data_IF_401715402967
#
_entry.id   IF_401715402967
#
_cell.length_a   1.000
_cell.length_b   1.000
_cell.length_c   1.000
_cell.angle_alpha   90.00
_cell.angle_beta   90.00
_cell.angle_gamma   90.00
#
_symmetry.space_group_name_H-M   'P 1'
#
loop_
_entity.id
_entity.type
_entity.pdbx_description
1 polymer ?
#
# COMPACT_ATOMS: atom_id res chain seq x y z
N UNK A 1 21.82 11.75 -5.63
CA UNK A 1 21.73 12.37 -6.99
C UNK A 1 22.44 13.93 -6.83
N UNK A 2 23.33 14.45 -7.49
CA UNK A 2 23.93 15.97 -7.42
C UNK A 2 22.87 16.96 -7.75
N UNK A 3 22.62 18.18 -7.71
CA UNK A 3 22.15 19.10 -7.98
C UNK A 3 22.28 19.45 -9.85
N UNK A 4 23.56 19.43 -10.33
CA UNK A 4 23.47 19.57 -11.77
C UNK A 4 22.78 18.39 -11.95
N UNK A 5 23.06 16.49 -11.52
CA UNK A 5 21.96 15.58 -12.27
C UNK A 5 20.82 16.47 -11.88
N UNK A 6 20.00 17.17 -11.03
CA UNK A 6 18.72 17.60 -11.07
C UNK A 6 18.65 18.67 -12.41
N UNK A 7 19.55 19.88 -12.71
CA UNK A 7 19.67 20.49 -13.44
C UNK A 7 19.71 19.55 -15.02
N UNK A 8 20.32 18.57 -15.59
CA UNK A 8 20.19 17.54 -16.28
C UNK A 8 19.00 17.03 -16.67
N UNK A 9 18.26 16.58 -15.48
CA UNK A 9 17.13 15.81 -15.58
C UNK A 9 15.77 16.71 -16.14
N UNK A 10 15.91 17.93 -15.82
CA UNK A 10 14.68 19.50 -15.82
C UNK A 10 14.97 19.55 -17.28
N UNK A 11 16.13 19.90 -17.84
CA UNK A 11 16.38 20.14 -19.29
C UNK A 11 16.05 18.91 -20.18
N UNK A 12 16.13 17.64 -19.78
CA UNK A 12 15.77 16.97 -20.46
C UNK A 12 14.15 17.14 -20.69
N UNK A 13 13.67 16.70 -19.41
CA UNK A 13 12.13 16.73 -19.14
C UNK A 13 11.58 17.56 -19.79
N UNK A 14 11.75 19.51 -20.31
CA UNK A 14 11.87 20.35 -20.67
C UNK A 14 11.70 20.15 -22.32
N UNK A 15 13.04 19.71 -22.89
CA UNK A 15 12.89 19.13 -24.04
C UNK A 15 11.62 18.05 -24.23
N UNK A 16 11.47 16.90 -23.26
CA UNK A 16 10.36 15.55 -23.84
C UNK A 16 8.69 17.02 -23.92
N UNK A 17 8.96 17.85 -23.07
CA UNK A 17 7.36 18.33 -23.28
C UNK A 17 7.40 19.59 -23.24
N UNK A 18 7.89 19.84 -24.57
CA UNK A 18 8.45 21.26 -25.32
C UNK A 18 7.90 21.75 -24.94
N UNK A 19 8.78 22.49 -23.79
CA UNK A 19 8.84 23.47 -22.80
C UNK A 19 9.98 24.33 -22.87
N UNK A 20 9.80 25.95 -22.91
CA UNK A 20 11.03 26.62 -23.22
C UNK A 20 12.18 26.45 -22.18
N UNK A 21 13.52 27.18 -21.66
CA UNK A 21 14.12 27.62 -21.01
C UNK A 21 13.66 27.06 -19.11
N UNK A 22 13.93 26.28 -18.43
CA UNK A 22 13.24 25.89 -17.08
C UNK A 22 13.91 27.07 -16.33
N UNK A 23 13.14 27.97 -15.48
CA UNK A 23 13.53 28.93 -14.17
C UNK A 23 14.61 28.52 -13.59
N UNK A 24 15.56 29.13 -13.17
CA UNK A 24 16.37 28.76 -12.14
C UNK A 24 15.93 28.70 -10.75
N UNK A 25 14.68 29.51 -10.74
CA UNK A 25 13.59 29.24 -9.75
C UNK A 25 12.84 27.57 -9.38
N UNK A 26 13.26 27.02 -10.81
CA UNK A 26 12.10 25.88 -10.37
C UNK A 26 13.21 24.20 -10.06
N UNK A 27 14.40 24.57 -10.45
CA UNK A 27 15.64 24.23 -10.18
C UNK A 27 15.84 24.12 -9.08
N UNK A 28 15.73 25.25 -7.98
CA UNK A 28 15.76 25.69 -6.31
C UNK A 28 14.49 24.58 -6.27
N UNK A 29 13.39 24.75 -6.22
CA UNK A 29 12.07 24.25 -5.67
C UNK A 29 12.23 22.89 -5.87
N UNK A 30 12.84 21.99 -6.86
CA UNK A 30 13.18 20.89 -7.15
C UNK A 30 14.20 20.18 -6.47
N UNK A 31 15.20 20.83 -5.96
CA UNK A 31 16.28 19.93 -5.18
C UNK A 31 16.07 20.53 -4.18
N UNK A 32 15.20 21.76 -4.01
CA UNK A 32 14.57 21.07 -2.12
C UNK A 32 13.53 20.29 -1.61
N UNK A 33 12.83 20.15 -2.15
CA UNK A 33 11.39 19.10 -2.58
C UNK A 33 11.98 17.64 -2.57
N UNK A 34 13.25 17.39 -3.07
CA UNK A 34 13.89 16.17 -3.68
C UNK A 34 14.47 15.73 -2.45
N UNK A 35 15.68 16.67 -1.83
CA UNK A 35 16.47 16.24 -0.81
C UNK A 35 15.29 16.80 0.73
N UNK A 36 14.49 16.70 0.60
CA UNK A 36 13.67 16.90 1.87
C UNK A 36 13.86 16.04 3.06
N UNK A 37 13.37 14.94 2.43
CA UNK A 37 13.50 13.78 3.35
C UNK A 37 14.55 12.68 3.80
N UNK A 38 15.71 13.08 2.46
CA UNK A 38 16.81 12.41 2.48
C UNK A 38 18.02 13.07 3.32
N UNK A 39 17.63 14.54 3.24
CA UNK A 39 18.96 15.64 3.42
C UNK A 39 19.78 15.90 2.46
N UNK A 40 20.16 16.73 2.31
CA UNK A 40 21.41 17.39 0.89
C UNK A 40 21.82 16.70 1.00
N UNK A 41 23.26 16.63 2.32
CA UNK A 41 24.38 15.47 1.75
C UNK A 41 23.94 14.48 1.13
N UNK A 42 22.72 13.70 1.83
CA UNK A 42 22.45 12.44 0.83
C UNK A 42 21.93 12.74 -0.86
N UNK A 43 22.18 13.96 -1.26
CA UNK A 43 21.57 14.33 -2.44
C UNK A 43 20.30 14.33 -2.99
N UNK A 44 19.84 14.71 -3.99
CA UNK A 44 18.20 14.56 -4.42
C UNK A 44 17.59 12.80 -4.77
N UNK A 45 16.58 12.81 -3.85
CA UNK A 45 16.06 11.56 -4.00
C UNK A 45 15.43 10.94 -5.07
N UNK A 46 15.99 9.97 -6.06
CA UNK A 46 15.93 9.53 -7.18
C UNK A 46 14.10 9.14 -7.41
N UNK A 47 13.97 8.97 -5.94
CA UNK A 47 12.25 8.48 -6.26
C UNK A 47 11.32 9.70 -6.44
N UNK A 48 11.60 10.46 -5.88
CA UNK A 48 10.65 11.64 -5.82
C UNK A 48 10.87 12.47 -7.32
N UNK A 49 12.04 12.22 -7.96
CA UNK A 49 12.38 12.70 -9.19
C UNK A 49 11.89 11.40 -10.21
N UNK A 50 12.06 10.55 -9.99
CA UNK A 50 11.30 9.42 -11.27
C UNK A 50 9.78 9.76 -10.97
N UNK A 51 8.92 10.24 -9.74
CA UNK A 51 7.52 10.49 -9.95
C UNK A 51 7.16 11.80 -10.39
N UNK A 52 8.19 12.91 -10.05
CA UNK A 52 8.47 14.53 -11.00
C UNK A 52 8.53 14.23 -12.21
N UNK A 53 8.87 13.39 -13.22
CA UNK A 53 9.39 13.31 -14.53
C UNK A 53 7.70 12.79 -14.68
N UNK A 54 6.94 11.78 -14.26
CA UNK A 54 6.02 11.37 -15.01
C UNK A 54 4.94 12.63 -14.89
N UNK A 55 5.04 13.55 -13.37
CA UNK A 55 4.00 14.66 -13.45
C UNK A 55 4.02 15.43 -14.47
N UNK A 56 5.58 15.97 -15.03
CA UNK A 56 5.64 17.07 -15.82
C UNK A 56 4.89 16.37 -17.39
N UNK A 57 5.47 15.06 -17.88
CA UNK A 57 4.60 14.49 -18.61
C UNK A 57 3.33 14.06 -18.73
N UNK A 58 2.12 14.32 -17.49
CA UNK A 58 1.06 13.98 -17.44
C UNK A 58 0.60 15.15 -17.78
N UNK A 59 1.23 16.61 -17.51
CA UNK A 59 0.54 18.35 -17.23
C UNK A 59 0.42 18.33 -15.89
N UNK A 60 0.70 17.75 -15.24
CA UNK A 60 0.55 17.69 -13.28
C UNK A 60 1.57 18.94 -13.39
N UNK A 61 2.69 19.05 -13.48
CA UNK A 61 3.71 20.76 -13.29
C UNK A 61 3.84 20.82 -14.13
N UNK A 62 3.97 22.15 -14.25
CA UNK A 62 4.26 23.21 -15.25
C UNK A 62 6.11 23.71 -14.60
N UNK A 63 6.96 23.05 -15.17
CA UNK A 63 8.31 23.53 -15.35
C UNK A 63 8.58 25.18 -15.18
N UNK A 64 7.79 25.85 -15.71
CA UNK A 64 7.47 27.51 -15.65
C UNK A 64 7.32 28.16 -14.40
N UNK A 65 6.32 27.32 -13.65
CA UNK A 65 5.63 27.60 -12.28
C UNK A 65 6.44 26.60 -10.99
N UNK A 66 7.50 27.34 -10.51
CA UNK A 66 8.29 26.90 -9.26
C UNK A 66 6.76 26.33 -8.28
N UNK A 67 6.16 26.70 -8.25
CA UNK A 67 5.14 26.16 -7.19
C UNK A 67 4.18 25.48 -7.42
N UNK A 68 4.29 25.00 -8.69
CA UNK A 68 3.66 23.61 -9.01
C UNK A 68 4.64 22.22 -9.00
N UNK A 69 5.73 22.37 -8.41
CA UNK A 69 6.52 21.29 -7.54
C UNK A 69 6.31 20.99 -6.34
N UNK A 70 5.77 19.55 -6.50
CA UNK A 70 5.40 18.80 -5.22
C UNK A 70 6.59 19.56 -4.15
N UNK A 71 6.29 19.56 -2.86
CA UNK A 71 7.17 20.25 -1.88
C UNK A 71 7.90 19.11 -1.11
N UNK A 72 7.48 18.20 -1.39
CA UNK A 72 8.52 16.43 -0.82
C UNK A 72 7.40 15.09 -1.26
N UNK A 73 8.33 14.16 -1.34
CA UNK A 73 7.50 12.84 -1.91
C UNK A 73 6.39 12.50 -1.53
N UNK A 74 6.03 13.00 -0.02
CA UNK A 74 4.12 12.88 0.24
C UNK A 74 3.50 13.41 -0.31
N UNK A 75 3.56 14.55 -0.61
CA UNK A 75 2.77 15.68 -2.00
C UNK A 75 2.63 14.92 -3.11
N UNK A 76 3.50 14.18 -3.61
CA UNK A 76 3.62 13.30 -4.59
C UNK A 76 2.72 12.57 -4.67
N UNK A 77 2.79 11.89 -3.55
CA UNK A 77 2.03 9.79 -3.40
C UNK A 77 0.76 10.76 -3.24
N UNK A 78 0.64 11.67 -2.61
CA UNK A 78 -1.09 12.30 -2.24
C UNK A 78 -1.58 12.63 -3.73
N UNK A 79 -1.28 13.46 -4.35
CA UNK A 79 -1.51 13.36 -5.61
C UNK A 79 -1.65 12.42 -6.97
N UNK A 80 -1.06 11.46 -6.96
CA UNK A 80 -0.69 10.49 -7.66
C UNK A 80 -2.15 10.24 -7.34
N UNK A 81 -2.16 9.65 -5.21
CA UNK A 81 -3.42 8.39 -4.78
C UNK A 81 -4.56 9.17 -5.37
N UNK A 82 -4.92 10.82 -5.34
CA UNK A 82 -6.14 11.51 -5.17
C UNK A 82 -6.51 11.11 -7.14
N UNK A 83 -5.59 10.73 -8.00
CA UNK A 83 -5.64 10.50 -9.42
C UNK A 83 -6.45 9.13 -9.89
N UNK A 84 -5.82 8.11 -8.88
CA UNK A 84 -6.39 6.66 -9.11
C UNK A 84 -8.17 6.91 -9.66
N UNK A 85 -8.60 5.80 -10.04
CA UNK A 85 -9.84 5.32 -10.30
C UNK A 85 -10.44 5.41 -9.23
N UNK A 86 -11.45 5.76 -9.46
CA UNK A 86 -12.48 5.56 -8.20
C UNK A 86 -13.64 4.85 -8.16
N UNK A 87 -13.65 3.98 -9.71
CA UNK A 87 -14.58 3.41 -10.13
C UNK A 87 -14.41 2.00 -9.03
N UNK A 88 -15.45 1.44 -9.05
CA UNK A 88 -15.75 -0.04 -8.96
C UNK A 88 -15.52 0.20 -7.13
N UNK A 89 -16.04 1.35 -6.40
CA UNK A 89 -16.06 1.49 -4.98
C UNK A 89 -14.45 2.19 -4.35
N UNK A 90 -13.79 2.44 -5.25
CA UNK A 90 -12.57 2.66 -5.53
C UNK A 90 -11.38 1.32 -4.72
N UNK A 91 -11.98 0.62 -6.29
CA UNK A 91 -10.98 -0.95 -5.88
C UNK A 91 -9.63 -0.93 -5.89
N UNK A 92 -9.27 0.31 -6.90
CA UNK A 92 -7.59 -0.04 -7.04
C UNK A 92 -6.82 0.74 -5.53
N UNK A 93 -7.59 1.64 -4.82
CA UNK A 93 -6.95 2.10 -3.92
C UNK A 93 -7.33 1.05 -2.41
N UNK A 94 -8.05 0.28 -2.58
CA UNK A 94 -8.32 -1.33 -1.80
C UNK A 94 -7.60 -2.07 -1.56
N UNK A 95 -6.94 -2.14 -3.36
CA UNK A 95 -5.67 -3.43 -3.59
C UNK A 95 -4.53 -2.73 -2.68
N UNK A 96 -4.12 -1.63 -3.29
CA UNK A 96 -2.98 -1.00 -2.43
C UNK A 96 -2.75 -1.39 -1.37
N UNK A 97 -3.99 -0.34 -0.81
CA UNK A 97 -4.16 -0.12 1.28
C UNK A 97 -3.57 -2.00 1.24
N UNK A 98 -3.95 -3.02 0.95
CA UNK A 98 -4.13 -4.50 0.88
C UNK A 98 -2.49 -4.85 1.11
N UNK A 99 -2.13 -4.47 0.01
CA UNK A 99 -0.42 -4.87 -0.43
C UNK A 99 0.12 -3.96 0.89
N UNK A 100 -0.51 -2.65 1.45
CA UNK A 100 0.19 -1.93 2.48
C UNK A 100 0.41 -2.88 3.73
N UNK A 101 -0.54 -3.62 4.48
CA UNK A 101 -1.25 -4.18 4.95
C UNK A 101 -0.48 -5.87 4.97
N UNK A 102 -0.51 -6.39 3.91
CA UNK A 102 0.09 -7.74 3.73
C UNK A 102 1.43 -7.65 4.05
N UNK A 103 2.17 -6.45 4.02
CA UNK A 103 3.90 -6.78 4.34
C UNK A 103 4.47 -7.64 2.89
N UNK A 104 3.81 -8.25 2.66
CA UNK A 104 4.24 -9.19 1.29
C UNK A 104 3.93 -9.18 0.10
N UNK A 105 3.68 -9.99 -0.82
CA UNK A 105 2.93 -9.48 -2.38
C UNK A 105 1.79 -10.54 -1.86
N UNK A 106 0.76 -9.78 -2.93
CA UNK A 106 -0.56 -10.05 -3.05
C UNK A 106 -0.61 -10.59 -4.49
N UNK A 107 -2.00 -11.65 -4.76
CA UNK A 107 -2.08 -11.70 -6.70
C UNK A 107 -3.50 -11.66 -6.58
N UNK A 108 -4.24 -11.36 -7.85
CA UNK A 108 -5.32 -11.22 -8.72
C UNK A 108 -6.23 -11.88 -7.68
N UNK A 109 -6.11 -13.25 -7.85
CA UNK A 109 -7.16 -14.29 -6.87
C UNK A 109 -7.14 -13.45 -5.23
N UNK A 110 -6.49 -13.40 -4.93
CA UNK A 110 -6.29 -12.81 -3.32
C UNK A 110 -6.88 -11.45 -3.69
N UNK A 111 -6.67 -10.11 -3.98
CA UNK A 111 -7.16 -9.32 -4.24
C UNK A 111 -8.76 -9.08 -4.50
N UNK A 112 -9.47 -10.51 -5.34
CA UNK A 112 -10.61 -10.13 -5.64
C UNK A 112 -11.82 -10.44 -4.77
N UNK A 113 -10.91 -11.57 -3.94
CA UNK A 113 -11.78 -11.57 -2.61
C UNK A 113 -11.63 -10.18 -1.66
N UNK A 114 -11.09 -9.99 -1.85
CA UNK A 114 -11.14 -8.86 -0.87
C UNK A 114 -11.99 -7.41 -1.55
N UNK A 115 -11.59 -7.60 -2.60
CA UNK A 115 -12.26 -6.25 -3.50
C UNK A 115 -13.79 -6.59 -3.62
N UNK A 116 -14.17 -7.54 -3.72
CA UNK A 116 -15.85 -8.04 -4.11
C UNK A 116 -16.24 -8.71 -2.66
N UNK A 117 -15.46 -8.64 -1.50
CA UNK A 117 -16.30 -9.12 -0.09
C UNK A 117 -17.27 -7.18 0.38
N UNK A 118 -16.95 -6.01 -0.52
CA UNK A 118 -17.59 -4.43 -0.30
C UNK A 118 -18.57 -4.37 -1.38
N UNK A 119 -18.58 -5.51 -2.48
CA UNK A 119 -19.43 -5.18 -3.94
C UNK A 119 -20.73 -5.75 -3.78
N UNK A 120 -21.60 -5.53 -4.54
CA UNK A 120 -22.76 -6.31 -5.20
C UNK A 120 -22.64 -7.37 -5.59
N UNK A 121 -22.87 -8.59 -5.86
CA UNK A 121 -22.99 -9.85 -6.52
C UNK A 121 -22.76 -9.50 -7.83
N UNK A 122 -23.71 -8.32 -8.22
CA UNK A 122 -24.10 -7.91 -9.76
C UNK A 122 -22.86 -7.18 -10.17
N UNK A 123 -21.60 -6.36 -9.61
CA UNK A 123 -20.77 -5.69 -9.88
C UNK A 123 -19.54 -6.45 -9.28
N UNK A 124 -19.55 -7.30 -8.65
CA UNK A 124 -18.48 -8.36 -8.63
C UNK A 124 -17.16 -8.57 -9.96
N UNK A 125 -16.34 -7.91 -9.43
CA UNK A 125 -15.06 -8.09 -10.66
C UNK A 125 -14.55 -9.16 -10.85
N UNK A 126 -14.19 -9.78 -12.10
CA UNK A 126 -13.80 -11.09 -12.57
C UNK A 126 -11.74 -10.84 -12.39
N UNK A 127 -11.50 -11.64 -12.55
CA UNK A 127 -9.75 -11.60 -12.88
C UNK A 127 -9.25 -10.74 -13.56
N UNK A 128 -9.66 -11.19 -14.85
CA UNK A 128 -9.21 -10.18 -15.91
C UNK A 128 -9.87 -8.43 -15.85
N UNK A 129 -10.45 -8.09 -15.33
CA UNK A 129 -11.46 -6.54 -14.81
C UNK A 129 -10.30 -6.04 -13.67
N UNK A 130 -10.10 -6.92 -12.64
CA UNK A 130 -9.20 -6.77 -11.56
C UNK A 130 -7.73 -7.02 -12.28
N UNK A 131 -7.28 -7.75 -13.11
CA UNK A 131 -5.98 -7.12 -13.66
C UNK A 131 -5.97 -5.96 -14.31
N UNK A 132 -7.03 -6.07 -15.32
CA UNK A 132 -6.42 -4.68 -16.16
C UNK A 132 -6.67 -3.62 -15.20
N UNK A 133 -7.50 -3.06 -13.95
CA UNK A 133 -7.28 -2.07 -13.04
C UNK A 133 -6.09 -2.03 -12.06
N UNK A 134 -5.60 -3.32 -11.79
CA UNK A 134 -4.40 -3.11 -11.14
C UNK A 134 -3.25 -2.58 -12.13
N UNK A 135 -3.33 -2.64 -13.50
CA UNK A 135 -2.26 -2.12 -14.56
C UNK A 135 -2.28 -0.48 -14.32
N UNK A 136 -3.18 0.20 -14.29
CA UNK A 136 -3.32 1.03 -13.87
C UNK A 136 -2.56 2.07 -12.36
N UNK A 137 -2.59 1.11 -11.60
CA UNK A 137 -1.21 1.72 -10.31
C UNK A 137 -0.16 1.77 -10.87
N UNK A 138 0.30 1.33 -12.19
CA UNK A 138 1.59 1.80 -12.59
C UNK A 138 3.01 1.72 -11.95
N UNK A 139 3.39 2.62 -11.35
CA UNK A 139 4.49 2.56 -10.78
C UNK A 139 4.72 2.60 -9.46
N UNK A 140 3.24 2.49 -8.38
CA UNK A 140 3.13 2.08 -7.54
C UNK A 140 3.08 0.95 -7.03
N UNK A 141 3.46 -0.05 -7.64
CA UNK A 141 3.35 -1.70 -7.76
C UNK A 141 4.93 -2.15 -8.38
N UNK A 142 5.15 -3.68 -8.04
CA UNK A 142 5.77 -4.38 -8.44
C UNK A 142 5.24 -5.55 -8.62
N UNK A 143 4.98 -6.01 -10.41
CA UNK A 143 5.00 -7.13 -10.56
C UNK A 143 5.37 -8.03 -11.45
N UNK A 144 5.76 -9.30 -10.64
CA UNK A 144 6.87 -10.14 -11.38
C UNK A 144 6.19 -11.49 -12.23
N UNK A 145 4.76 -11.09 -12.74
CA UNK A 145 4.49 -11.75 -13.63
C UNK A 145 3.12 -13.17 -12.95
N UNK A 146 3.49 -13.15 -11.22
CA UNK A 146 2.02 -14.04 -10.87
C UNK A 146 1.90 -12.98 -9.56
N UNK A 147 2.85 -12.75 -9.07
CA UNK A 147 2.43 -11.67 -7.40
C UNK A 147 2.71 -10.22 -7.80
N UNK A 148 2.67 -9.97 -6.88
CA UNK A 148 2.49 -7.97 -6.95
C UNK A 148 2.88 -7.58 -5.69
N UNK A 149 3.55 -6.70 -5.17
CA UNK A 149 3.86 -6.05 -3.74
C UNK A 149 4.04 -4.32 -4.50
N UNK A 150 3.90 -3.55 -3.20
CA UNK A 150 3.90 -1.84 -3.42
C UNK A 150 5.50 -1.85 -3.56
N UNK A 151 5.68 -0.62 -4.41
CA UNK A 151 7.18 -0.28 -5.14
C UNK A 151 8.20 0.03 -3.98
N UNK A 152 7.17 0.39 -3.04
CA UNK A 152 8.66 1.07 -1.85
C UNK A 152 7.58 1.13 -0.40
N UNK A 153 8.42 0.73 0.40
CA UNK A 153 7.95 1.23 1.89
C UNK A 153 7.89 2.68 2.14
N UNK A 154 8.31 3.02 1.63
CA UNK A 154 7.84 4.77 1.80
C UNK A 154 6.37 5.05 1.31
N UNK A 155 5.91 4.67 0.42
CA UNK A 155 4.13 4.84 -0.13
C UNK A 155 3.72 3.73 0.75
N UNK A 156 3.95 2.83 1.46
CA UNK A 156 3.54 1.71 2.02
C UNK A 156 3.25 2.68 3.63
N UNK A 157 4.08 3.45 4.29
CA UNK A 157 3.74 4.06 5.06
C UNK A 157 3.15 5.69 5.09
N UNK A 158 2.73 5.87 3.91
CA UNK A 158 2.02 6.98 3.50
C UNK A 158 0.65 6.20 3.54
N UNK A 159 0.28 5.28 3.18
CA UNK A 159 -1.09 4.61 2.95
C UNK A 159 -1.31 4.23 4.72
N UNK A 160 -0.53 3.34 5.17
CA UNK A 160 -0.82 3.19 6.83
C UNK A 160 -0.10 3.40 7.81
N UNK A 161 0.50 4.72 7.49
CA UNK A 161 1.31 5.05 8.61
C UNK A 161 2.86 4.48 9.24
N UNK A 162 3.47 4.79 9.41
CA UNK A 162 5.07 3.73 9.78
C UNK A 162 4.58 3.40 10.70
N UNK A 163 5.05 2.01 10.90
CA UNK A 163 5.15 0.49 11.55
C UNK A 163 5.06 1.72 13.26
N UNK A 164 4.66 2.17 14.11
CA UNK A 164 4.91 2.13 15.57
C UNK A 164 4.99 0.98 15.75
N UNK A 165 6.01 0.61 16.96
CA UNK A 165 6.12 -0.75 17.90
C UNK A 165 5.38 -1.53 18.11
N UNK A 166 4.84 -2.93 16.87
CA UNK A 166 4.30 -3.82 17.47
C UNK A 166 2.57 -4.12 18.08
N UNK A 167 2.46 -2.89 18.75
CA UNK A 167 0.72 -2.52 19.17
C UNK A 167 0.49 -1.51 19.72
N UNK A 168 1.17 -0.20 19.20
CA UNK A 168 0.63 1.12 18.98
C UNK A 168 -0.43 1.29 18.12
N UNK A 169 -0.43 0.73 16.93
CA UNK A 169 -1.36 -0.03 15.79
C UNK A 169 -2.75 -0.23 16.43
N UNK A 170 -2.43 -1.17 17.25
CA UNK A 170 -3.81 -1.42 18.27
C UNK A 170 -4.53 -0.29 19.00
N UNK A 171 -4.00 0.75 19.26
CA UNK A 171 -4.67 1.67 20.17
C UNK A 171 -4.33 3.34 19.84
N UNK A 172 -3.42 3.74 18.55
CA UNK A 172 -3.68 4.73 18.06
C UNK A 172 -4.80 4.94 17.61
N UNK A 173 -5.73 5.53 17.88
CA UNK A 173 -7.13 6.63 17.70
C UNK A 173 -7.82 6.25 16.29
N UNK A 174 -8.46 6.16 16.12
CA UNK A 174 -10.46 6.08 15.59
C UNK A 174 -10.26 7.86 15.84
N UNK A 175 -11.01 7.90 13.76
CA UNK A 175 -10.82 8.68 13.20
C UNK A 175 -11.29 8.03 11.51
N UNK A 176 -12.36 9.02 10.79
CA UNK A 176 -12.69 8.34 9.57
C UNK A 176 -11.83 8.80 8.47
N UNK A 177 -11.66 8.50 7.16
CA UNK A 177 -10.46 9.38 6.22
C UNK A 177 -10.06 10.73 6.08
N UNK A 178 -8.97 10.87 6.92
CA UNK A 178 -8.72 12.79 6.92
C UNK A 178 -8.61 12.86 5.51
N UNK A 179 -9.07 14.22 5.84
CA UNK A 179 -8.70 15.22 4.71
C UNK A 179 -7.43 15.07 3.56
N UNK A 180 -6.60 14.20 3.75
CA UNK A 180 -5.17 13.82 3.67
C UNK A 180 -5.45 13.17 2.54
N UNK A 181 -6.09 11.86 2.69
CA UNK A 181 -6.96 10.74 1.78
C UNK A 181 -5.89 9.65 1.80
N UNK A 182 -5.60 9.70 3.70
CA UNK A 182 -5.40 7.81 4.12
C UNK A 182 -6.35 7.09 4.60
N UNK A 183 -5.83 6.17 4.92
CA UNK A 183 -7.21 5.05 5.56
C UNK A 183 -6.87 5.69 6.92
N UNK A 184 -8.03 5.93 7.37
CA UNK A 184 -8.33 6.05 9.10
C UNK A 184 -8.31 4.86 9.55
N UNK A 185 -7.95 4.45 10.70
CA UNK A 185 -7.88 3.57 11.44
C UNK A 185 -8.82 2.25 11.39
N UNK A 186 -9.90 2.45 11.24
CA UNK A 186 -11.49 2.04 11.26
C UNK A 186 -11.21 1.34 9.65
N UNK A 187 -10.35 2.22 8.47
CA UNK A 187 -10.80 1.22 7.03
C UNK A 187 -9.89 0.45 7.38
N UNK A 188 -8.67 0.80 7.89
CA UNK A 188 -7.39 -0.55 7.77
C UNK A 188 -8.02 -2.00 9.04
N UNK A 189 -8.79 -1.37 10.24
CA UNK A 189 -9.04 -2.73 10.76
C UNK A 189 -10.22 -3.20 10.30
N UNK A 190 -10.81 -2.75 9.03
CA UNK A 190 -11.92 -3.14 8.54
C UNK A 190 -11.30 -4.30 7.07
N UNK A 191 -9.93 -3.95 6.52
CA UNK A 191 -9.39 -4.52 5.76
C UNK A 191 -8.48 -5.68 6.46
N UNK A 192 -8.16 -5.40 8.07
CA UNK A 192 -8.27 -6.46 8.65
C UNK A 192 -9.00 -7.57 8.96
N UNK A 193 -10.11 -6.83 9.29
CA UNK A 193 -11.63 -8.16 9.61
C UNK A 193 -11.54 -8.46 7.92
N UNK A 194 -11.57 -7.96 6.85
CA UNK A 194 -12.20 -9.11 5.28
C UNK A 194 -11.01 -10.14 5.41
N UNK A 195 -9.38 -9.78 5.39
CA UNK A 195 -8.84 -10.79 5.40
C UNK A 195 -8.77 -11.87 6.21
N UNK A 196 -8.88 -11.48 7.78
CA UNK A 196 -9.34 -12.21 9.08
C UNK A 196 -10.60 -13.77 8.46
N UNK A 197 -11.81 -12.71 7.97
CA UNK A 197 -13.17 -13.79 7.74
C UNK A 197 -12.76 -14.68 6.57
N UNK A 198 -11.78 -13.63 5.55
CA UNK A 198 -11.72 -15.37 4.79
C UNK A 198 -10.80 -16.70 5.38
N UNK A 199 -10.46 -16.64 6.73
CA UNK A 199 -9.40 -17.70 7.35
C UNK A 199 -10.85 -18.40 8.11
N UNK A 200 -11.53 -17.73 8.22
CA UNK A 200 -13.42 -18.31 8.65
C UNK A 200 -14.34 -19.28 7.35
N UNK A 201 -13.71 -18.90 6.38
CA UNK A 201 -14.27 -19.10 5.30
C UNK A 201 -13.54 -20.13 4.28
N UNK A 202 -12.21 -20.52 4.92
CA UNK A 202 -11.33 -21.29 4.00
C UNK A 202 -11.67 -22.83 4.43
N UNK A 203 -12.84 -22.83 4.93
CA UNK A 203 -12.96 -24.51 4.55
C UNK A 203 -13.72 -25.40 3.79
N UNK A 204 -13.46 -24.75 2.27
CA UNK A 204 -13.93 -24.09 0.84
C UNK A 204 -12.91 -24.61 -0.11
N UNK A 205 -13.30 -25.38 -0.70
CA UNK A 205 -12.41 -26.12 -2.05
C UNK A 205 -12.19 -24.63 -3.20
N UNK A 206 -12.49 -23.54 -2.87
CA UNK A 206 -12.76 -22.17 -3.31
C UNK A 206 -11.29 -21.11 -3.82
N UNK A 207 -10.39 -22.11 -3.33
CA UNK A 207 -9.22 -21.05 -3.21
C UNK A 207 -7.88 -22.08 -3.69
N UNK A 208 -7.26 -21.07 -4.46
CA UNK A 208 -5.76 -21.97 -4.55
C UNK A 208 -5.16 -21.97 -3.63
N UNK A 209 -4.05 -23.03 -4.20
CA UNK A 209 -3.36 -23.62 -2.59
C UNK A 209 -2.39 -22.38 -2.04
N UNK A 210 -1.71 -21.40 -2.92
CA UNK A 210 -1.34 -20.61 -2.22
C UNK A 210 -2.26 -18.99 -1.78
N UNK A 211 -3.43 -18.92 -2.18
CA UNK A 211 -4.19 -18.33 -1.60
C UNK A 211 -4.71 -18.75 -0.06
N UNK A 212 -5.27 -19.81 0.04
CA UNK A 212 -5.35 -20.70 1.48
C UNK A 212 -4.07 -20.58 1.75
N UNK A 213 -2.88 -21.20 1.82
CA UNK A 213 -1.98 -21.06 2.64
C UNK A 213 -1.56 -19.77 3.14
N UNK A 214 -2.08 -18.55 2.46
CA UNK A 214 -1.24 -17.46 3.23
C UNK A 214 -2.69 -17.50 4.19
N UNK A 215 -3.97 -17.10 3.89
CA UNK A 215 -5.33 -17.22 4.63
C UNK A 215 -4.71 -17.52 5.73
N UNK A 216 -4.57 -18.85 5.59
CA UNK A 216 -4.45 -20.04 6.73
C UNK A 216 -3.34 -19.90 7.79
N UNK A 217 -2.17 -19.10 7.28
CA UNK A 217 -1.26 -18.98 8.52
C UNK A 217 -1.07 -17.66 8.59
N UNK A 218 -2.07 -16.24 7.77
CA UNK A 218 -1.55 -14.90 8.39
C UNK A 218 -3.47 -14.97 9.04
N UNK A 219 -4.17 -15.44 8.52
CA UNK A 219 -6.20 -14.61 8.97
C UNK A 219 -5.83 -14.46 10.49
N UNK A 220 -5.33 -15.65 11.72
CA UNK A 220 -5.66 -14.78 13.09
C UNK A 220 -4.81 -13.70 13.45
N UNK A 221 -3.52 -13.56 12.65
CA UNK A 221 -2.52 -12.40 12.90
C UNK A 221 -3.71 -10.62 12.28
N UNK A 222 -4.27 -10.92 11.47
CA UNK A 222 -5.47 -10.09 10.70
C UNK A 222 -7.36 -10.01 12.03
N UNK A 223 -6.66 -11.19 12.38
CA UNK A 223 -8.23 -11.25 13.46
C UNK A 223 -7.18 -10.11 14.48
N UNK A 224 -6.58 -10.38 15.34
CA UNK A 224 -6.20 -9.73 16.22
C UNK A 224 -5.68 -8.10 15.95
N UNK A 225 -5.41 -7.85 14.56
CA UNK A 225 -5.15 -6.48 14.23
C UNK A 225 -6.10 -5.51 13.82
N UNK A 226 -7.27 -6.03 13.89
CA UNK A 226 -9.00 -5.73 13.59
C UNK A 226 -9.46 -5.62 15.40
N UNK A 227 -9.31 -6.06 16.39
CA UNK A 227 -9.59 -6.12 17.68
C UNK A 227 -10.30 -7.02 17.85
N UNK A 228 -10.49 -8.77 16.96
CA UNK A 228 -10.97 -9.65 16.95
C UNK A 228 -10.69 -10.82 17.68
N UNK A 229 -9.79 -10.79 18.50
CA UNK A 229 -9.26 -11.51 19.49
C UNK A 229 -9.91 -13.17 19.24
N UNK A 230 -11.46 -13.00 19.44
CA UNK A 230 -11.99 -13.94 19.93
C UNK A 230 -11.93 -14.99 18.77
N UNK A 231 -12.18 -14.54 17.69
CA UNK A 231 -12.31 -14.80 16.27
C UNK A 231 -11.04 -15.50 16.09
N UNK A 232 -9.78 -14.96 16.64
CA UNK A 232 -8.43 -15.72 16.46
C UNK A 232 -8.05 -16.16 17.31
N UNK A 233 -8.25 -16.34 18.62
CA UNK A 233 -8.74 -17.74 18.67
C UNK A 233 -9.16 -18.88 18.52
N UNK A 234 -10.50 -19.03 18.46
CA UNK A 234 -11.40 -19.89 17.35
C UNK A 234 -10.34 -20.13 16.27
N UNK A 235 -10.56 -19.04 15.30
CA UNK A 235 -9.40 -19.52 14.37
C UNK A 235 -8.22 -20.50 14.65
N UNK A 236 -7.37 -20.11 15.74
CA UNK A 236 -6.19 -21.05 16.19
C UNK A 236 -6.54 -22.20 16.83
N UNK A 237 -7.48 -22.74 17.26
CA UNK A 237 -7.44 -23.44 18.21
C UNK A 237 -8.29 -24.60 16.96
N UNK A 238 -9.65 -24.36 16.31
CA UNK A 238 -9.83 -24.87 15.02
C UNK A 238 -8.60 -25.46 14.29
N UNK A 239 -7.67 -24.50 14.36
CA UNK A 239 -6.37 -24.86 13.51
C UNK A 239 -5.46 -25.85 14.19
N UNK A 240 -5.22 -26.16 15.61
CA UNK A 240 -5.05 -26.54 16.30
C UNK A 240 -5.55 -28.16 15.94
N UNK A 241 -6.68 -28.28 15.54
CA UNK A 241 -7.00 -29.77 15.74
C UNK A 241 -6.76 -29.87 13.94
N UNK A 242 -6.77 -29.11 12.80
CA UNK A 242 -6.82 -29.21 11.73
C UNK A 242 -5.07 -29.39 10.98
N UNK A 243 -4.00 -29.05 11.72
CA UNK A 243 -3.08 -28.80 10.83
C UNK A 243 -1.84 -28.91 11.95
N UNK A 244 -1.11 -30.35 11.37
CA UNK A 244 0.24 -30.87 11.95
C UNK A 244 1.50 -29.47 11.55
N UNK A 245 1.21 -29.18 10.11
CA UNK A 245 2.30 -28.19 10.39
C UNK A 245 2.62 -26.73 10.65
N UNK A 246 1.45 -26.60 11.38
CA UNK A 246 1.62 -25.22 12.71
C UNK A 246 3.12 -25.59 13.35
N UNK A 247 2.79 -27.08 13.46
CA UNK A 247 4.29 -27.36 14.71
C UNK A 247 5.87 -27.50 14.18
N UNK A 248 5.70 -27.16 12.38
CA UNK A 248 6.61 -27.05 11.94
C UNK A 248 7.56 -25.69 11.80
N UNK A 249 6.53 -24.72 11.52
CA UNK A 249 6.39 -23.53 11.41
C UNK A 249 6.00 -22.53 12.64
N UNK A 250 7.72 -22.76 13.62
CA UNK A 250 8.28 -21.35 14.11
C UNK A 250 6.90 -20.80 14.72
N UNK A 251 5.81 -21.35 15.35
CA UNK A 251 4.90 -20.86 15.94
C UNK A 251 4.99 -19.86 17.84
N UNK A 252 6.47 -20.23 17.87
CA UNK A 252 6.92 -19.87 19.25
C UNK A 252 7.14 -18.12 19.22
N UNK A 253 6.62 -17.48 18.33
CA UNK A 253 6.51 -16.02 18.21
C UNK A 253 5.15 -15.47 18.73
N UNK A 254 3.94 -16.37 18.30
CA UNK A 254 3.07 -15.77 17.94
C UNK A 254 1.97 -16.67 19.22
N UNK A 255 2.93 -17.46 19.89
CA UNK A 255 1.99 -17.63 21.34
C UNK A 255 2.43 -16.54 22.07
N UNK A 256 3.80 -16.18 22.05
CA UNK A 256 3.67 -15.56 22.82
C UNK A 256 3.46 -14.11 22.88
N UNK A 257 2.76 -13.47 21.57
CA UNK A 257 2.57 -12.59 21.37
C UNK A 257 0.86 -12.39 22.08
N UNK A 258 0.50 -13.83 22.02
CA UNK A 258 -1.19 -13.85 22.28
C UNK A 258 -0.81 -14.28 23.81
N UNK A 259 0.08 -14.19 24.58
CA UNK A 259 -0.19 -14.34 25.98
C UNK A 259 0.20 -13.02 26.52
N UNK A 260 0.54 -12.19 25.81
CA UNK A 260 0.92 -11.03 26.42
C UNK A 260 -0.12 -9.92 26.08
N UNK A 261 -1.11 -9.99 25.31
CA UNK A 261 -2.34 -9.61 24.80
C UNK A 261 -3.51 -9.92 25.95
N UNK A 262 -3.09 -11.09 26.74
CA UNK A 262 -4.10 -11.90 27.67
C UNK A 262 -3.91 -11.44 29.01
N UNK A 263 -2.68 -10.87 29.28
CA UNK A 263 -2.26 -10.45 30.29
C UNK A 263 -2.12 -9.00 30.84
N UNK A 264 -2.60 -8.70 30.03
CA UNK A 264 -2.95 -6.97 29.67
C UNK A 264 -3.84 -6.35 29.80
#
# INVERSE_FOLDING_TARGET
>A
MTRDDVGLLLTRLAGEADVPEVPGTTLDATWKAATRDTGEKEGADPFYLRFLGDSVMEGDVDLLRPESIPADLSTVFEQTWLSLPSESNYALHRILATLAILREYGTDELMQVVVNDSLPAEEALRLTELSALRAKAGKLLVYDGERYGLFHDRFRWFLVGRPSTRLDMALSRYEEMDATGRFGPRQVAKLHSALGDMAVQCSDSRFSGLVRDYILQHGPHHHVMAGRIQDAVRTLTDYSVLNERLKSNQSGAWVKDIETVWQA
#
